data_IF_599821039749
#
_entry.id   IF_599821039749
#
_cell.length_a   1.000
_cell.length_b   1.000
_cell.length_c   1.000
_cell.angle_alpha   90.00
_cell.angle_beta   90.00
_cell.angle_gamma   90.00
#
_symmetry.space_group_name_H-M   'P 1'
#
loop_
_entity.id
_entity.type
_entity.pdbx_description
1 polymer ?
#
# COMPACT_ATOMS: atom_id res chain seq x y z
N UNK A 1 17.46 -1.41 -7.72
CA UNK A 1 16.91 -0.90 -8.74
C UNK A 1 15.42 -0.18 -8.16
N UNK A 2 15.19 0.97 -8.31
CA UNK A 2 14.14 1.39 -7.86
C UNK A 2 12.63 1.60 -8.42
N UNK A 3 12.12 1.07 -7.87
CA UNK A 3 10.76 0.76 -8.85
C UNK A 3 9.81 2.19 -8.93
N UNK A 4 9.23 3.03 -9.85
CA UNK A 4 8.52 3.88 -9.76
C UNK A 4 7.54 3.89 -9.17
N UNK A 5 6.89 5.06 -8.15
CA UNK A 5 5.93 4.82 -7.56
C UNK A 5 4.78 5.69 -8.15
N UNK A 6 3.90 4.65 -8.82
CA UNK A 6 2.04 5.21 -9.50
C UNK A 6 1.24 5.56 -8.70
N UNK A 7 0.63 6.93 -7.85
CA UNK A 7 -0.70 6.31 -6.94
C UNK A 7 -1.59 6.66 -7.58
N UNK A 8 -2.81 5.41 -7.45
CA UNK A 8 -4.20 5.65 -7.79
C UNK A 8 -4.64 7.33 -7.68
N UNK A 9 -6.05 7.55 -8.48
CA UNK A 9 -7.26 8.19 -8.07
C UNK A 9 -7.26 8.64 -6.76
N UNK A 10 -7.59 7.16 -6.26
CA UNK A 10 -8.62 6.95 -4.89
C UNK A 10 -8.07 6.68 -3.65
N UNK A 11 -6.35 6.22 -4.06
CA UNK A 11 -5.01 6.72 -3.63
C UNK A 11 -5.17 7.62 -3.16
N UNK A 12 -5.23 8.91 -3.56
CA UNK A 12 -5.16 10.15 -3.38
C UNK A 12 -6.26 10.88 -2.50
N UNK A 13 -7.40 10.07 -2.66
CA UNK A 13 -8.66 11.09 -1.78
C UNK A 13 -8.20 10.25 -0.55
N UNK A 14 -8.21 8.99 -0.42
CA UNK A 14 -7.96 8.21 0.83
C UNK A 14 -6.52 8.83 1.65
N UNK A 15 -5.43 9.06 1.59
CA UNK A 15 -4.24 9.84 1.95
C UNK A 15 -4.93 11.29 2.51
N UNK A 16 -6.04 12.24 1.96
CA UNK A 16 -6.29 13.41 2.59
C UNK A 16 -7.07 12.72 3.82
N UNK A 17 -8.05 11.64 3.50
CA UNK A 17 -8.80 11.21 4.46
C UNK A 17 -8.22 11.09 6.07
N UNK A 18 -6.62 10.00 5.69
CA UNK A 18 -5.81 9.41 6.59
C UNK A 18 -5.07 10.83 7.01
N UNK A 19 -5.21 11.59 6.80
CA UNK A 19 -4.37 12.98 6.92
C UNK A 19 -5.73 13.93 7.94
N UNK A 20 -7.03 13.75 7.75
CA UNK A 20 -8.24 14.40 8.60
C UNK A 20 -8.05 13.43 10.03
N UNK A 21 -7.50 12.12 9.51
CA UNK A 21 -7.50 11.37 11.05
C UNK A 21 -6.36 11.57 11.71
N UNK A 22 -5.05 12.30 11.45
CA UNK A 22 -3.88 12.44 11.68
C UNK A 22 -3.16 11.12 11.85
N UNK A 23 -3.06 10.32 11.40
CA UNK A 23 -2.23 9.14 11.09
C UNK A 23 -0.96 9.40 10.81
N UNK A 24 0.37 8.95 11.04
CA UNK A 24 1.68 8.83 10.92
C UNK A 24 2.29 8.45 9.72
N UNK A 25 2.24 9.82 8.48
CA UNK A 25 2.41 9.23 7.23
C UNK A 25 4.22 8.31 7.23
N UNK A 26 5.05 9.08 8.38
CA UNK A 26 5.98 8.30 8.46
C UNK A 26 6.15 6.63 8.28
N UNK A 27 5.17 6.00 8.93
CA UNK A 27 4.90 5.11 8.67
C UNK A 27 4.44 4.02 7.30
N UNK A 28 3.62 5.04 6.66
CA UNK A 28 3.17 4.53 5.11
C UNK A 28 4.74 4.60 4.22
N UNK A 29 5.34 5.95 4.34
CA UNK A 29 6.66 6.23 3.75
C UNK A 29 7.70 4.95 3.71
N UNK A 30 7.82 4.19 4.95
CA UNK A 30 8.46 3.51 5.60
C UNK A 30 8.16 1.97 4.58
N UNK A 31 7.17 1.67 4.09
CA UNK A 31 6.27 0.45 3.67
C UNK A 31 6.64 0.78 2.42
N UNK A 32 6.26 1.87 1.71
CA UNK A 32 6.36 2.27 0.55
C UNK A 32 7.88 2.22 -0.06
N UNK A 33 8.54 3.14 0.95
CA UNK A 33 10.38 2.84 0.23
C UNK A 33 10.61 1.98 0.34
N UNK A 34 10.24 0.50 1.14
CA UNK A 34 10.83 -0.83 1.24
C UNK A 34 10.40 -1.43 0.24
N UNK A 35 9.02 -1.26 -0.51
CA UNK A 35 8.40 -2.63 -0.89
C UNK A 35 8.80 -1.66 -3.06
N UNK A 36 9.32 -0.27 -2.77
CA UNK A 36 9.88 0.72 -3.68
C UNK A 36 11.36 -0.27 -4.31
N UNK A 37 11.86 -0.24 -2.98
CA UNK A 37 13.63 -1.27 -3.32
C UNK A 37 13.36 -2.17 -3.84
N UNK A 38 12.30 -3.03 -3.75
CA UNK A 38 12.05 -4.36 -4.09
C UNK A 38 12.29 -5.60 -2.64
N UNK A 39 12.18 -4.90 -1.57
CA UNK A 39 12.89 -5.41 -0.35
C UNK A 39 11.67 -6.43 0.28
N UNK A 40 11.73 -7.49 0.85
CA UNK A 40 10.88 -8.22 1.45
C UNK A 40 10.18 -7.35 2.47
N UNK A 41 9.01 -7.10 2.55
CA UNK A 41 8.28 -6.60 4.06
C UNK A 41 8.44 -7.43 5.11
N UNK A 42 8.69 -6.71 6.39
CA UNK A 42 9.21 -7.89 7.52
C UNK A 42 7.76 -8.75 7.71
N UNK A 43 7.43 -9.83 8.52
CA UNK A 43 6.03 -10.25 8.89
C UNK A 43 5.19 -9.22 9.74
N UNK A 44 5.66 -8.59 10.16
CA UNK A 44 4.79 -7.45 11.26
C UNK A 44 3.84 -6.90 10.08
N UNK A 45 4.02 -6.67 9.17
CA UNK A 45 3.39 -5.81 8.19
C UNK A 45 2.14 -6.90 7.39
N UNK A 46 2.64 -7.48 7.63
CA UNK A 46 1.59 -9.07 7.25
C UNK A 46 1.25 -9.38 5.83
N UNK A 47 2.00 -8.90 5.15
CA UNK A 47 1.89 -9.26 3.39
C UNK A 47 1.14 -10.11 2.88
N UNK A 48 0.09 -10.05 2.38
CA UNK A 48 -0.20 -11.11 1.19
C UNK A 48 -1.29 -10.28 0.31
N UNK A 49 -1.21 -11.88 -0.25
CA UNK A 49 -2.24 -11.59 -1.54
C UNK A 49 -3.85 -11.48 -1.36
N UNK A 50 -4.11 -10.41 -2.28
CA UNK A 50 -5.66 -10.55 -2.11
C UNK A 50 -6.62 -11.55 -3.00
N UNK A 51 -7.81 -11.99 -2.49
CA UNK A 51 -8.40 -13.12 -3.30
C UNK A 51 -9.73 -12.47 -4.34
N UNK A 52 -9.89 -12.98 -5.16
CA UNK A 52 -11.25 -12.98 -5.94
C UNK A 52 -10.87 -11.73 -6.82
N UNK A 53 -11.58 -10.96 -7.23
CA UNK A 53 -11.66 -9.84 -8.45
C UNK A 53 -9.95 -9.29 -8.10
N UNK A 54 -9.53 -9.13 -7.07
CA UNK A 54 -8.18 -8.16 -6.38
C UNK A 54 -6.87 -9.14 -6.30
N UNK A 55 -6.92 -10.15 -7.27
CA UNK A 55 -6.34 -11.74 -6.69
C UNK A 55 -4.54 -11.08 -6.98
N UNK A 56 -4.74 -9.75 -8.33
CA UNK A 56 -3.21 -9.50 -8.70
C UNK A 56 -2.58 -8.19 -7.46
N UNK A 57 -3.51 -7.84 -6.58
CA UNK A 57 -3.40 -6.96 -5.78
C UNK A 57 -2.51 -7.59 -4.45
N UNK A 58 -2.26 -6.96 -3.63
CA UNK A 58 -1.20 -7.43 -2.40
C UNK A 58 -1.74 -6.19 -1.12
N UNK A 59 -2.22 -6.65 -0.09
CA UNK A 59 -2.59 -6.04 1.01
C UNK A 59 -1.47 -6.24 1.86
N UNK A 60 -1.49 -5.24 2.50
CA UNK A 60 0.01 -5.03 4.14
C UNK A 60 -0.79 -4.27 4.79
N UNK A 61 -0.46 -4.38 5.96
CA UNK A 61 -1.30 -3.73 7.39
C UNK A 61 0.40 -2.87 7.51
N UNK A 62 -0.13 -1.16 7.19
CA UNK A 62 0.84 -0.12 7.62
C UNK A 62 1.07 -0.08 9.29
N UNK A 63 -0.22 -0.06 9.77
CA UNK A 63 -0.94 -0.62 11.50
C UNK A 63 -1.77 -1.28 11.43
N UNK A 64 -1.84 -1.85 12.53
CA UNK A 64 -3.06 -2.60 12.79
C UNK A 64 -4.45 -2.45 12.39
N UNK A 65 -5.08 -0.78 12.11
CA UNK A 65 -6.18 -1.01 11.26
C UNK A 65 -5.82 -0.02 10.33
N UNK A 66 -4.60 0.02 9.70
CA UNK A 66 -4.18 0.69 8.55
C UNK A 66 -3.29 -0.03 7.39
N UNK A 67 -4.37 -0.13 6.27
CA UNK A 67 -3.77 -0.97 5.10
C UNK A 67 -3.24 -0.77 4.66
N UNK A 68 -2.51 -0.78 3.54
CA UNK A 68 -1.81 -0.12 1.91
C UNK A 68 -2.25 -1.58 0.95
N UNK A 69 -3.44 -1.35 0.08
CA UNK A 69 -3.25 -2.11 -1.37
C UNK A 69 -2.25 -1.63 -2.17
N UNK A 70 -1.60 -2.75 -2.80
CA UNK A 70 -0.98 -2.13 -3.55
C UNK A 70 -0.57 -3.39 -5.30
N UNK A 71 -0.09 -3.47 -5.82
CA UNK A 71 0.35 -4.06 -6.90
C UNK A 71 2.32 -4.18 -7.38
N UNK A 72 2.69 -5.06 -7.53
CA UNK A 72 4.26 -4.63 -8.40
C UNK A 72 4.19 -4.95 -9.46
N UNK A 73 4.30 -4.44 -10.64
CA UNK A 73 4.17 -4.74 -12.29
C UNK A 73 5.55 -4.42 -12.56
N UNK A 74 5.95 -5.80 -12.55
CA UNK A 74 7.57 -6.67 -12.86
C UNK A 74 7.87 -5.59 -14.31
N UNK A 75 7.12 -6.09 -15.10
CA UNK A 75 7.39 -5.82 -16.90
C UNK A 75 7.80 -3.86 -16.77
N UNK A 76 6.68 -3.02 -16.25
CA UNK A 76 7.15 -1.13 -16.29
C UNK A 76 7.77 -1.20 -15.24
N UNK A 77 8.21 -1.84 -14.38
CA UNK A 77 9.28 -1.54 -12.92
C UNK A 77 8.28 -0.53 -12.09
N UNK A 78 6.98 -0.82 -12.25
CA UNK A 78 5.80 0.43 -11.40
C UNK A 78 5.35 -0.45 -9.82
N UNK A 79 5.76 0.60 -8.73
CA UNK A 79 4.54 0.03 -7.91
C UNK A 79 3.34 1.05 -7.75
N UNK A 80 2.19 0.45 -8.26
CA UNK A 80 1.22 0.71 -8.14
C UNK A 80 0.31 0.51 -7.25
N UNK A 81 0.48 1.81 -6.43
CA UNK A 81 -0.85 2.73 -5.27
C UNK A 81 -1.79 2.38 -5.27
N UNK A 82 -2.62 0.79 -4.57
CA UNK A 82 -4.13 1.33 -5.55
C UNK A 82 -5.29 1.97 -3.97
N UNK A 83 -4.70 1.64 -2.90
CA UNK A 83 -5.63 2.27 -1.89
C UNK A 83 -5.12 2.21 -0.63
N UNK A 84 -5.60 2.95 0.30
CA UNK A 84 -5.04 2.91 1.59
C UNK A 84 -6.29 3.22 2.68
N UNK A 85 -6.23 2.86 4.09
CA UNK A 85 -7.19 2.94 4.78
C UNK A 85 -7.73 2.19 6.03
N UNK A 86 -8.48 2.58 7.01
CA UNK A 86 -8.84 1.30 7.70
C UNK A 86 -9.54 -0.19 7.35
N UNK A 87 -9.78 -0.84 8.51
CA UNK A 87 -10.59 -2.40 6.91
C UNK A 87 -11.46 -1.67 6.87
N UNK A 88 -12.56 -0.97 7.47
CA UNK A 88 -14.11 -0.20 6.86
C UNK A 88 -14.05 0.33 5.89
N UNK A 89 -12.91 1.14 5.57
CA UNK A 89 -12.82 2.22 4.87
C UNK A 89 -12.53 1.13 3.48
N UNK A 90 -11.88 0.10 3.39
CA UNK A 90 -11.46 -0.87 2.23
C UNK A 90 -12.54 -2.31 2.07
N UNK A 91 -13.15 -2.78 2.81
CA UNK A 91 -13.71 -3.50 2.64
C UNK A 91 -15.45 -3.32 3.64
#
# INVERSE_FOLDING_TARGET
>A
MRLKIVPSNQLRKDIKQAKKRHYDFSHLTQVIDLLAEGTELPPKYRNHRLSGNYHDFWECHVEPDWLLIYRVDGEDLELFLFRTGSHSDLF
#
